data_IF_565791994878
#
_entry.id   IF_565791994878
#
_cell.length_a   1.000
_cell.length_b   1.000
_cell.length_c   1.000
_cell.angle_alpha   90.00
_cell.angle_beta   90.00
_cell.angle_gamma   90.00
#
_symmetry.space_group_name_H-M   'P 1'
#
loop_
_entity.id
_entity.type
_entity.pdbx_description
1 polymer ?
#
# COMPACT_ATOMS: atom_id res chain seq x y z
N UNK A 1 9.29 -9.72 7.67
CA UNK A 1 8.21 -10.49 7.82
C UNK A 1 6.55 -10.02 6.94
N UNK A 2 6.22 -8.90 7.54
CA UNK A 2 5.50 -8.39 6.34
C UNK A 2 5.13 -8.71 4.64
N UNK A 3 6.32 -8.62 4.25
CA UNK A 3 6.64 -8.56 2.82
C UNK A 3 6.30 -10.14 2.07
N UNK A 4 6.48 -10.76 3.29
CA UNK A 4 6.35 -12.50 3.27
C UNK A 4 4.76 -13.00 3.34
N UNK A 5 4.24 -12.40 3.72
CA UNK A 5 2.76 -12.42 4.28
C UNK A 5 1.66 -11.58 3.36
N UNK A 6 2.42 -10.41 3.29
CA UNK A 6 1.99 -9.31 1.53
C UNK A 6 2.12 -10.18 0.40
N UNK A 7 3.28 -11.07 -0.07
CA UNK A 7 3.12 -11.58 -1.32
C UNK A 7 2.75 -13.13 -0.92
N UNK A 8 2.38 -13.30 0.18
CA UNK A 8 0.65 -14.51 0.08
C UNK A 8 -0.45 -14.12 0.04
N UNK A 9 -0.86 -12.88 0.70
CA UNK A 9 -2.12 -12.66 0.29
C UNK A 9 -2.15 -12.19 -1.02
N UNK A 10 -1.72 -11.65 -1.91
CA UNK A 10 -1.36 -11.92 -3.51
C UNK A 10 -1.37 -12.75 -4.44
N UNK A 11 -1.49 -13.57 -3.94
CA UNK A 11 -1.49 -15.10 -4.55
C UNK A 11 -2.27 -14.85 -5.72
N UNK A 12 -1.51 -15.96 -6.97
CA UNK A 12 -3.15 -15.17 -8.25
C UNK A 12 -4.58 -16.09 -8.16
N UNK A 13 -4.25 -16.81 -7.58
CA UNK A 13 -5.05 -18.04 -6.75
C UNK A 13 -6.05 -17.68 -5.57
N UNK A 14 -7.06 -17.47 -5.65
CA UNK A 14 -7.45 -17.17 -4.39
C UNK A 14 -7.99 -18.14 -3.72
N UNK A 15 -7.88 -19.49 -3.93
CA UNK A 15 -7.37 -20.61 -2.98
C UNK A 15 -5.71 -21.13 -2.15
N UNK A 16 -5.15 -20.55 -2.71
CA UNK A 16 -3.75 -20.22 -2.14
C UNK A 16 -3.81 -19.13 -1.40
N UNK A 17 -4.09 -18.12 -1.09
CA UNK A 17 -4.19 -17.00 -0.28
C UNK A 17 -4.62 -17.56 1.01
N UNK A 18 -3.61 -16.94 2.24
CA UNK A 18 -4.47 -17.40 3.64
C UNK A 18 -5.44 -17.41 4.05
N UNK A 19 -5.86 -17.96 5.26
CA UNK A 19 -7.58 -17.09 5.38
C UNK A 19 -6.89 -16.26 6.27
N UNK A 20 -8.13 -15.42 6.39
CA UNK A 20 -7.60 -14.00 6.68
C UNK A 20 -8.14 -14.09 8.26
N UNK A 21 -9.00 -14.36 8.89
CA UNK A 21 -9.51 -15.09 10.43
C UNK A 21 -7.96 -15.82 11.09
N UNK A 22 -7.87 -17.23 10.41
CA UNK A 22 -7.17 -17.49 11.10
C UNK A 22 -5.66 -17.86 10.74
N UNK A 23 -5.32 -17.34 9.53
CA UNK A 23 -3.23 -16.97 9.10
C UNK A 23 -3.16 -15.41 9.29
N UNK A 24 -3.87 -14.51 8.36
CA UNK A 24 -3.52 -13.07 8.30
C UNK A 24 -3.54 -12.27 9.40
N UNK A 25 -4.77 -12.33 10.13
CA UNK A 25 -4.86 -11.71 11.58
C UNK A 25 -4.24 -11.70 12.37
N UNK A 26 -4.05 -13.29 13.15
CA UNK A 26 -3.06 -13.46 14.26
C UNK A 26 -1.46 -13.39 14.21
N UNK A 27 -1.23 -13.41 12.56
CA UNK A 27 0.44 -13.01 12.40
C UNK A 27 0.56 -11.15 12.37
N UNK A 28 -0.39 -10.69 11.63
CA UNK A 28 -0.40 -8.97 12.29
C UNK A 28 -0.53 -9.02 13.63
N UNK A 29 -1.15 -9.59 14.28
CA UNK A 29 -1.12 -9.10 15.74
C UNK A 29 0.50 -9.29 16.75
N UNK A 30 0.69 -10.67 16.14
CA UNK A 30 2.33 -11.16 16.39
C UNK A 30 3.48 -9.73 15.80
N UNK A 31 3.07 -9.57 14.87
CA UNK A 31 4.03 -8.61 14.83
C UNK A 31 3.97 -7.13 15.38
N UNK A 32 2.70 -6.86 15.53
CA UNK A 32 2.62 -5.37 16.03
C UNK A 32 3.10 -5.68 17.36
N UNK A 33 2.77 -7.05 18.34
CA UNK A 33 3.13 -7.22 19.47
C UNK A 33 4.75 -6.80 19.67
N UNK A 34 5.41 -7.57 18.95
CA UNK A 34 6.63 -7.56 18.87
C UNK A 34 7.30 -6.54 18.37
N UNK A 35 6.85 -5.41 17.72
CA UNK A 35 7.17 -4.04 17.58
C UNK A 35 6.60 -3.46 18.91
N UNK A 36 5.36 -3.27 19.39
CA UNK A 36 5.18 -2.26 20.04
C UNK A 36 6.47 -2.87 21.60
N UNK A 37 6.59 -4.08 21.85
CA UNK A 37 7.67 -4.20 22.88
C UNK A 37 8.81 -3.75 22.25
N UNK A 38 9.48 -3.87 21.24
CA UNK A 38 10.67 -3.42 20.60
C UNK A 38 11.02 -1.68 20.75
N UNK A 39 9.70 -0.98 20.35
CA UNK A 39 9.12 0.51 20.41
C UNK A 39 9.34 1.19 21.91
N UNK A 40 8.25 0.45 22.94
CA UNK A 40 8.35 1.15 24.29
C UNK A 40 9.34 0.83 24.92
N UNK A 41 10.76 0.30 24.22
CA UNK A 41 12.06 0.35 25.19
C UNK A 41 13.25 0.91 24.32
N UNK A 42 13.08 1.71 23.14
CA UNK A 42 13.36 2.63 22.46
C UNK A 42 13.48 4.19 22.45
N UNK A 43 11.59 4.02 22.61
CA UNK A 43 11.38 5.94 22.75
C UNK A 43 9.64 5.77 22.85
N UNK A 44 9.10 6.81 23.80
CA UNK A 44 8.01 7.14 23.87
C UNK A 44 7.22 7.83 23.48
N UNK A 45 7.79 8.56 21.92
CA UNK A 45 7.02 9.30 21.34
C UNK A 45 7.17 9.40 20.09
N UNK A 46 6.52 8.12 19.18
CA UNK A 46 6.34 8.14 17.56
C UNK A 46 5.34 9.50 17.38
N UNK A 47 5.54 10.24 16.92
CA UNK A 47 5.14 11.16 16.18
C UNK A 47 4.80 10.84 14.47
N UNK A 48 3.52 10.16 14.73
CA UNK A 48 3.08 9.21 13.65
C UNK A 48 2.91 10.83 12.78
N UNK A 49 3.49 10.39 11.47
CA UNK A 49 3.11 11.36 10.49
C UNK A 49 1.82 11.49 10.41
N UNK A 50 1.53 13.03 10.44
CA UNK A 50 -0.15 13.15 10.02
C UNK A 50 -0.88 12.51 8.59
N UNK A 51 -1.56 12.02 8.67
CA UNK A 51 -2.12 11.24 7.29
C UNK A 51 -1.63 12.32 5.81
N UNK A 52 -0.82 11.39 5.47
CA UNK A 52 -0.93 11.94 3.84
C UNK A 52 -1.93 12.03 3.03
N UNK A 53 -2.57 13.69 2.87
CA UNK A 53 -3.86 13.50 2.42
C UNK A 53 -3.41 13.56 0.74
N UNK A 54 -4.03 12.74 -0.01
CA UNK A 54 -3.47 12.25 -1.52
C UNK A 54 -4.15 13.29 -2.34
N UNK A 55 -3.36 14.02 -3.72
CA UNK A 55 -3.80 15.32 -4.21
C UNK A 55 -4.93 14.72 -5.28
N UNK A 56 -5.17 13.25 -4.98
CA UNK A 56 -6.35 12.71 -6.18
C UNK A 56 -7.91 13.51 -6.23
N UNK A 57 -8.25 13.89 -4.35
CA UNK A 57 -9.23 14.44 -4.30
C UNK A 57 -9.48 15.58 -4.66
N UNK A 58 -8.23 16.50 -4.87
CA UNK A 58 -8.50 17.80 -5.51
C UNK A 58 -8.34 18.49 -7.07
N UNK A 59 -8.55 17.30 -7.81
CA UNK A 59 -8.28 16.82 -9.30
C UNK A 59 -9.49 16.90 -9.78
N UNK A 60 -10.85 17.00 -9.49
CA UNK A 60 -12.36 17.28 -9.67
C UNK A 60 -12.99 18.14 -9.50
N UNK A 61 -12.32 19.27 -8.92
CA UNK A 61 -12.57 20.45 -9.08
C UNK A 61 -12.38 21.55 -10.28
N UNK A 62 -11.60 21.22 -11.67
CA UNK A 62 -11.58 21.50 -12.84
C UNK A 62 -11.40 20.44 -13.75
N UNK A 63 -12.61 20.42 -14.48
CA UNK A 63 -12.86 19.91 -15.80
C UNK A 63 -11.68 20.63 -16.85
N UNK A 64 -10.98 19.99 -17.79
CA UNK A 64 -11.20 20.12 -19.51
C UNK A 64 -10.46 18.70 -20.04
N UNK A 65 -11.37 18.29 -20.77
CA UNK A 65 -11.12 16.99 -20.99
C UNK A 65 -10.12 17.05 -22.32
N UNK A 66 -9.33 15.89 -21.91
CA UNK A 66 -8.42 15.22 -23.19
C UNK A 66 -8.84 13.75 -23.23
N UNK A 67 -9.50 13.32 -23.78
CA UNK A 67 -9.28 11.91 -23.88
C UNK A 67 -8.55 11.23 -25.46
N UNK A 68 -7.39 11.24 -24.47
CA UNK A 68 -6.23 10.12 -25.38
C UNK A 68 -6.51 9.13 -24.19
N UNK A 69 -7.37 8.14 -24.29
CA UNK A 69 -6.98 6.78 -24.47
C UNK A 69 -5.29 6.26 -24.15
N UNK A 70 -4.70 6.59 -23.47
CA UNK A 70 -3.33 6.32 -23.77
C UNK A 70 -3.20 4.98 -22.58
N UNK A 71 -3.53 3.69 -23.44
CA UNK A 71 -3.36 2.19 -22.35
C UNK A 71 -1.75 2.35 -21.63
N UNK A 72 -2.36 2.52 -20.64
CA UNK A 72 -0.71 2.54 -19.95
C UNK A 72 0.21 0.76 -20.07
N UNK A 73 1.28 1.09 -20.96
CA UNK A 73 2.08 0.25 -21.02
C UNK A 73 2.10 -0.57 -19.84
N UNK A 74 2.09 -1.83 -20.04
CA UNK A 74 1.64 -2.84 -19.28
C UNK A 74 2.99 -3.66 -18.50
N UNK A 75 4.12 -3.24 -19.10
CA UNK A 75 5.42 -3.79 -19.08
C UNK A 75 5.97 -3.10 -18.06
N UNK A 76 5.54 -1.41 -17.61
CA UNK A 76 6.17 -0.82 -16.31
C UNK A 76 5.55 -1.35 -15.32
N UNK A 77 4.54 -2.18 -14.80
CA UNK A 77 4.30 -2.63 -13.84
C UNK A 77 4.72 -3.74 -13.55
N UNK A 78 4.28 -3.85 -11.97
CA UNK A 78 5.03 -5.24 -11.32
C UNK A 78 5.75 -5.97 -11.69
N UNK A 79 6.79 -5.20 -11.91
CA UNK A 79 8.43 -5.82 -12.41
C UNK A 79 9.12 -6.62 -11.45
N UNK A 80 9.48 -7.95 -12.10
CA UNK A 80 10.17 -8.76 -10.77
C UNK A 80 11.52 -8.65 -10.53
N UNK A 81 11.91 -7.41 -11.48
CA UNK A 81 13.38 -6.97 -10.93
C UNK A 81 13.22 -5.42 -9.73
N UNK A 82 12.13 -5.28 -9.66
CA UNK A 82 11.35 -3.95 -8.56
C UNK A 82 12.43 -4.23 -7.37
N UNK A 83 13.67 -3.36 -7.27
CA UNK A 83 13.62 -2.81 -5.60
C UNK A 83 13.06 -3.18 -4.89
N UNK A 84 13.77 -4.59 -3.92
CA UNK A 84 12.68 -4.48 -2.28
C UNK A 84 13.81 -3.61 -0.97
N UNK A 85 14.81 -3.53 -1.63
CA UNK A 85 15.84 -2.57 -0.43
C UNK A 85 16.60 -1.34 -0.97
N UNK A 86 16.17 -0.25 0.09
CA UNK A 86 16.40 1.28 -0.69
C UNK A 86 17.41 1.88 0.97
N UNK A 87 18.52 2.25 0.22
CA UNK A 87 19.75 3.02 1.47
C UNK A 87 19.07 4.24 1.81
N UNK A 88 18.20 5.16 1.17
CA UNK A 88 17.49 6.25 1.51
C UNK A 88 16.28 6.23 0.85
N UNK A 89 14.86 5.96 1.53
CA UNK A 89 13.73 6.04 0.79
C UNK A 89 12.70 6.70 2.26
N UNK A 90 11.66 7.26 1.85
CA UNK A 90 10.42 7.07 2.55
C UNK A 90 9.38 6.47 1.86
N UNK A 91 7.91 5.86 2.96
CA UNK A 91 7.57 5.12 2.66
C UNK A 91 6.04 6.16 2.97
N UNK A 92 4.83 5.81 3.12
CA UNK A 92 3.90 6.54 3.11
C UNK A 92 2.84 5.65 3.12
N UNK A 93 2.12 4.99 4.17
CA UNK A 93 0.88 4.64 4.04
C UNK A 93 -0.70 5.39 3.75
N UNK A 94 -1.62 4.70 2.33
CA UNK A 94 -2.05 5.56 1.52
C UNK A 94 -3.48 4.80 2.26
N UNK A 95 -4.36 5.81 2.68
CA UNK A 95 -5.80 5.21 2.70
C UNK A 95 -6.77 5.88 2.02
N UNK A 96 -7.75 4.77 1.31
CA UNK A 96 -9.04 5.58 0.65
C UNK A 96 -9.88 4.46 1.07
N UNK A 97 -11.20 4.71 1.18
CA UNK A 97 -12.34 4.44 1.17
C UNK A 97 -12.99 4.24 0.54
N UNK A 98 -12.85 4.35 -0.58
CA UNK A 98 -13.46 4.41 -2.12
C UNK A 98 -12.62 3.47 -3.39
N UNK A 99 -13.37 2.54 -3.49
CA UNK A 99 -12.04 1.59 -5.28
C UNK A 99 -11.99 2.80 -5.80
N UNK A 100 -13.46 3.60 -6.27
CA UNK A 100 -13.12 4.35 -7.23
C UNK A 100 -12.05 5.51 -7.37
N UNK A 101 -11.64 5.83 -6.17
CA UNK A 101 -10.23 6.74 -6.19
C UNK A 101 -9.42 6.20 -6.77
N UNK A 102 -8.97 4.52 -6.42
CA UNK A 102 -8.08 3.82 -6.73
C UNK A 102 -7.68 3.58 -8.28
N UNK A 103 -8.63 3.57 -8.83
CA UNK A 103 -9.17 3.42 -10.32
C UNK A 103 -8.97 4.73 -11.11
N UNK A 104 -9.47 6.16 -10.53
CA UNK A 104 -8.79 7.25 -10.84
C UNK A 104 -7.62 7.55 -10.79
N UNK A 105 -6.81 7.28 -9.83
CA UNK A 105 -5.50 7.52 -9.60
C UNK A 105 -4.73 6.89 -10.78
N UNK A 106 -5.33 5.82 -10.74
CA UNK A 106 -4.26 4.84 -12.00
C UNK A 106 -4.72 5.53 -13.36
N UNK A 107 -5.61 5.47 -13.83
CA UNK A 107 -6.03 6.53 -14.92
C UNK A 107 -5.62 7.45 -15.68
N UNK A 108 -5.09 8.32 -14.30
CA UNK A 108 -5.06 10.00 -14.78
C UNK A 108 -3.73 10.56 -14.01
N UNK A 109 -2.92 9.22 -13.55
CA UNK A 109 -1.76 9.49 -12.73
C UNK A 109 -1.83 11.30 -11.71
#
# INVERSE_FOLDING_TARGET
MFARLGLKCTALRCRDRPDLELEVLPKLDEILHGITSAVYLRNPKLSVPSHFICPITQSLASGEGKNDSVVPDRTQFNNDDFPVQYDAAKFFVIKSYREDDIHMSIKYD
#
